data_IF_138286094176
#
_entry.id   IF_138286094176
#
_cell.length_a   1.000
_cell.length_b   1.000
_cell.length_c   1.000
_cell.angle_alpha   90.00
_cell.angle_beta   90.00
_cell.angle_gamma   90.00
#
_symmetry.space_group_name_H-M   'P 1'
#
loop_
_entity.id
_entity.type
_entity.pdbx_description
1 polymer ?
#
# COMPACT_ATOMS: atom_id res chain seq x y z
N UNK A 1 -0.63 -2.54 8.23
CA UNK A 1 -1.66 -2.09 7.98
C UNK A 1 -2.43 -3.24 6.99
N UNK A 2 -3.43 -4.15 8.13
CA UNK A 2 -4.36 -5.00 7.46
C UNK A 2 -4.62 -4.84 6.32
N UNK A 3 -5.19 -5.41 5.40
CA UNK A 3 -5.35 -5.32 3.97
C UNK A 3 -6.79 -4.51 3.93
N UNK A 4 -7.46 -5.22 4.68
CA UNK A 4 -8.75 -4.28 4.86
C UNK A 4 -8.29 -2.52 5.22
N UNK A 5 -7.29 -1.95 6.06
CA UNK A 5 -7.16 -1.00 5.82
C UNK A 5 -6.45 0.26 4.84
N UNK A 6 -5.56 -0.59 4.02
CA UNK A 6 -5.37 -0.41 3.24
C UNK A 6 -6.04 -0.15 1.81
N UNK A 7 -6.67 -1.55 1.37
CA UNK A 7 -8.01 -0.80 0.87
C UNK A 7 -9.11 0.10 0.83
N UNK A 8 -9.25 -0.06 2.45
CA UNK A 8 -10.21 1.14 2.92
C UNK A 8 -9.33 2.70 2.50
N UNK A 9 -8.40 2.79 2.87
CA UNK A 9 -7.20 4.11 2.60
C UNK A 9 -7.71 4.43 0.90
N UNK A 10 -6.85 3.20 0.32
CA UNK A 10 -7.43 3.42 -0.95
C UNK A 10 -8.75 4.16 -1.43
N UNK A 11 -9.77 3.40 -1.15
CA UNK A 11 -10.99 3.95 -1.20
C UNK A 11 -11.51 5.23 -1.15
N UNK A 12 -10.47 5.58 0.59
CA UNK A 12 -10.57 7.00 0.83
C UNK A 12 -9.88 8.12 0.40
N UNK A 13 -8.77 7.64 -0.57
CA UNK A 13 -7.87 8.45 -1.49
C UNK A 13 -9.07 8.98 -2.61
N UNK A 14 -9.75 7.74 -3.53
CA UNK A 14 -10.42 7.83 -4.64
C UNK A 14 -11.57 8.47 -4.58
N UNK A 15 -12.22 8.62 -3.01
CA UNK A 15 -13.43 9.12 -3.14
C UNK A 15 -13.36 10.47 -2.11
N UNK A 16 -11.99 11.04 -1.80
CA UNK A 16 -11.06 12.09 -2.04
C UNK A 16 -11.22 12.79 -2.77
N UNK A 17 -10.30 12.14 -4.29
CA UNK A 17 -10.13 12.75 -5.65
C UNK A 17 -11.42 12.94 -6.36
N UNK A 18 -12.41 12.01 -6.00
CA UNK A 18 -14.04 12.52 -6.97
C UNK A 18 -14.53 13.68 -6.11
N UNK A 19 -14.68 13.64 -4.64
CA UNK A 19 -15.47 15.11 -3.84
C UNK A 19 -14.25 16.28 -4.83
N UNK A 20 -13.06 16.52 -4.18
CA UNK A 20 -12.30 17.65 -5.20
C UNK A 20 -12.41 17.94 -6.26
N UNK A 21 -12.40 16.90 -7.70
CA UNK A 21 -12.90 17.30 -8.69
C UNK A 21 -14.44 17.98 -8.99
N UNK A 22 -15.37 16.77 -8.30
CA UNK A 22 -17.12 17.84 -7.94
C UNK A 22 -16.49 19.42 -7.61
N UNK A 23 -15.83 19.58 -6.79
CA UNK A 23 -16.10 21.02 -6.50
C UNK A 23 -14.70 21.94 -7.57
N UNK A 24 -13.77 21.54 -7.37
CA UNK A 24 -12.95 21.91 -8.53
C UNK A 24 -14.08 22.40 -9.85
N UNK A 25 -14.75 21.56 -10.48
CA UNK A 25 -15.85 21.51 -11.19
C UNK A 25 -17.09 23.02 -11.30
N UNK A 26 -17.21 22.91 -10.69
CA UNK A 26 -18.40 23.74 -9.89
C UNK A 26 -17.65 25.16 -9.80
N UNK A 27 -16.45 25.34 -9.58
CA UNK A 27 -15.56 26.30 -9.05
C UNK A 27 -15.36 26.73 -10.89
N UNK A 28 -15.01 25.97 -11.23
CA UNK A 28 -14.64 26.55 -12.82
C UNK A 28 -15.58 26.57 -13.81
N UNK A 29 -16.78 26.59 -13.41
CA UNK A 29 -17.91 26.30 -14.35
C UNK A 29 -18.45 27.75 -15.11
N UNK A 30 -17.85 28.36 -16.25
CA UNK A 30 -18.16 29.80 -16.41
C UNK A 30 -19.85 29.60 -17.26
N UNK A 31 -20.41 28.18 -17.40
CA UNK A 31 -21.69 28.07 -17.95
C UNK A 31 -22.87 28.63 -17.12
N UNK A 32 -22.78 28.07 -15.65
CA UNK A 32 -23.87 28.73 -14.76
C UNK A 32 -23.85 29.96 -13.77
N UNK A 33 -24.56 30.80 -14.00
CA UNK A 33 -24.73 32.10 -13.41
C UNK A 33 -24.12 32.00 -11.98
N UNK A 34 -23.04 32.93 -11.54
CA UNK A 34 -22.65 33.02 -10.16
C UNK A 34 -23.49 33.13 -9.21
N UNK A 35 -24.60 32.90 -9.03
CA UNK A 35 -26.02 33.29 -8.39
C UNK A 35 -26.68 31.69 -7.71
N UNK A 36 -26.12 31.11 -8.96
CA UNK A 36 -26.38 29.39 -8.20
C UNK A 36 -25.80 28.36 -8.53
N UNK A 37 -24.62 28.79 -8.95
CA UNK A 37 -23.64 28.43 -9.46
C UNK A 37 -23.03 27.32 -8.23
N UNK A 38 -22.98 27.74 -6.69
CA UNK A 38 -22.08 27.25 -5.65
C UNK A 38 -23.89 26.98 -4.70
N UNK A 39 -25.12 26.83 -5.50
CA UNK A 39 -25.85 26.76 -4.58
C UNK A 39 -25.70 24.91 -3.69
N UNK A 40 -24.95 24.17 -4.58
CA UNK A 40 -24.09 22.60 -3.38
C UNK A 40 -23.38 23.14 -2.49
N UNK A 41 -23.28 24.39 -1.90
CA UNK A 41 -21.92 23.83 -1.16
C UNK A 41 -22.55 23.17 0.17
N UNK A 42 -23.25 23.06 0.72
CA UNK A 42 -23.88 22.61 1.90
C UNK A 42 -23.49 20.89 1.71
N UNK A 43 -24.16 20.11 0.10
CA UNK A 43 -24.07 19.38 0.30
C UNK A 43 -22.11 18.54 0.79
N UNK A 44 -21.42 19.90 -0.26
CA UNK A 44 -20.00 19.62 -0.62
C UNK A 44 -19.27 19.26 1.03
N UNK A 45 -19.88 20.50 2.23
CA UNK A 45 -19.49 20.10 3.26
C UNK A 45 -19.85 18.82 3.88
N UNK A 46 -20.89 18.25 3.83
CA UNK A 46 -21.78 17.44 4.67
C UNK A 46 -20.52 16.21 3.96
N UNK A 47 -20.18 15.90 2.67
CA UNK A 47 -19.69 15.17 2.71
C UNK A 47 -18.07 14.82 2.83
N UNK A 48 -17.41 16.19 2.84
CA UNK A 48 -16.42 16.38 2.70
C UNK A 48 -16.11 15.90 4.70
N UNK A 49 -16.93 16.42 5.82
CA UNK A 49 -17.36 16.12 6.89
C UNK A 49 -17.28 14.69 7.20
N UNK A 50 -18.09 13.90 6.22
CA UNK A 50 -17.83 12.60 6.48
C UNK A 50 -16.84 12.01 5.84
N UNK A 51 -16.04 12.31 5.38
CA UNK A 51 -14.14 11.79 4.35
C UNK A 51 -13.67 12.08 5.69
N UNK A 52 -13.41 13.10 6.34
CA UNK A 52 -12.23 14.08 6.99
C UNK A 52 -12.29 12.84 8.76
N UNK A 53 -13.81 12.38 9.11
CA UNK A 53 -14.19 11.28 10.03
C UNK A 53 -13.52 10.23 9.57
N UNK A 54 -14.11 9.57 8.35
CA UNK A 54 -13.75 8.27 8.42
C UNK A 54 -11.88 8.17 8.09
N UNK A 55 -11.22 8.96 7.64
CA UNK A 55 -9.61 9.24 7.56
C UNK A 55 -9.40 9.41 9.30
N UNK A 56 -9.92 10.26 10.03
CA UNK A 56 -9.60 10.43 11.13
C UNK A 56 -9.46 9.06 12.34
N UNK A 57 -10.72 8.15 11.88
CA UNK A 57 -10.86 6.99 12.20
C UNK A 57 -9.99 5.90 11.63
N UNK A 58 -9.26 5.86 10.61
CA UNK A 58 -8.60 4.57 9.79
C UNK A 58 -7.87 5.30 10.28
N UNK A 59 -6.76 6.48 10.09
CA UNK A 59 -5.30 6.68 10.32
C UNK A 59 -5.12 6.59 11.78
N UNK A 60 -6.38 6.66 12.49
CA UNK A 60 -6.09 6.85 14.36
C UNK A 60 -5.23 7.76 14.92
N UNK A 61 -5.56 9.23 14.12
CA UNK A 61 -5.01 10.81 14.19
C UNK A 61 -6.46 11.15 15.12
N UNK A 62 -6.11 12.43 15.71
CA UNK A 62 -7.02 13.33 16.72
C UNK A 62 -8.08 13.73 15.44
N UNK A 63 -9.36 13.40 16.02
CA UNK A 63 -10.43 14.07 15.45
C UNK A 63 -10.06 15.93 15.27
N UNK A 64 -9.75 16.28 16.02
CA UNK A 64 -8.93 18.11 15.76
C UNK A 64 -8.39 17.88 14.18
N UNK A 65 -7.74 17.50 13.91
CA UNK A 65 -6.40 17.33 12.67
C UNK A 65 -7.36 18.02 11.90
N UNK A 66 -8.52 17.54 11.38
CA UNK A 66 -9.21 18.07 10.33
C UNK A 66 -10.38 19.51 10.59
N UNK A 67 -10.29 20.62 9.77
CA UNK A 67 -11.78 21.52 10.50
C UNK A 67 -12.94 20.33 10.17
N UNK A 68 -14.15 20.64 10.69
CA UNK A 68 -15.63 20.26 10.39
C UNK A 68 -16.27 21.44 10.62
N UNK A 69 -17.32 21.43 8.86
CA UNK A 69 -18.04 22.42 9.38
C UNK A 69 -19.26 22.21 9.88
N UNK A 70 -19.66 23.42 10.65
CA UNK A 70 -21.46 23.50 10.85
C UNK A 70 -22.36 22.84 10.34
N UNK A 71 -22.92 21.30 9.50
CA UNK A 71 -23.46 21.39 8.59
C UNK A 71 -25.04 21.64 9.03
N UNK A 72 -25.59 21.36 9.99
CA UNK A 72 -26.78 21.55 10.55
C UNK A 72 -26.89 22.71 10.81
N UNK A 73 -26.34 23.83 11.26
CA UNK A 73 -26.49 25.44 10.95
C UNK A 73 -26.13 26.07 10.26
N UNK A 74 -26.13 25.25 8.41
CA UNK A 74 -25.76 25.96 7.51
C UNK A 74 -27.15 26.50 6.65
N UNK A 75 -27.17 27.73 6.78
CA UNK A 75 -28.40 28.22 5.35
C UNK A 75 -28.36 27.18 4.41
N UNK A 76 -29.58 26.79 3.74
CA UNK A 76 -29.94 26.49 2.17
C UNK A 76 -29.51 27.47 1.24
N UNK A 77 -29.28 26.91 0.31
CA UNK A 77 -29.24 27.64 -1.26
C UNK A 77 -29.96 28.82 -1.26
N UNK A 78 -31.40 28.90 -0.90
CA UNK A 78 -32.44 30.58 -0.51
C UNK A 78 -32.32 30.98 0.04
N UNK A 79 -31.04 30.59 1.28
CA UNK A 79 -31.45 31.47 2.55
C UNK A 79 -29.80 31.77 2.76
N UNK A 80 -29.20 32.25 1.66
CA UNK A 80 -27.83 32.25 1.41
C UNK A 80 -27.11 32.93 0.51
N UNK A 81 -25.94 34.45 1.07
CA UNK A 81 -25.37 35.16 -0.54
C UNK A 81 -24.56 33.92 -1.23
N UNK A 82 -24.15 34.06 -2.50
CA UNK A 82 -23.47 33.37 -3.33
C UNK A 82 -22.15 33.73 -2.90
N UNK A 83 -21.37 34.82 -2.07
CA UNK A 83 -20.06 34.82 -1.93
C UNK A 83 -19.62 33.66 -0.69
N UNK A 84 -20.54 33.91 0.28
CA UNK A 84 -20.21 32.79 1.25
C UNK A 84 -20.54 31.51 1.06
N UNK A 85 -21.60 31.09 0.09
CA UNK A 85 -21.72 29.77 -0.54
C UNK A 85 -20.47 29.19 -1.21
N UNK A 86 -19.83 30.30 -2.01
CA UNK A 86 -18.60 30.05 -2.71
C UNK A 86 -17.39 30.31 -1.46
N UNK A 87 -17.36 30.87 -0.58
CA UNK A 87 -16.34 30.99 0.48
C UNK A 87 -16.54 29.50 0.76
N UNK A 88 -17.05 28.62 1.08
CA UNK A 88 -17.86 27.33 1.49
C UNK A 88 -16.84 26.51 0.83
N UNK A 89 -17.33 26.41 -1.00
CA UNK A 89 -16.74 25.79 -1.73
C UNK A 89 -15.41 25.76 -1.60
N UNK A 90 -14.71 26.81 -1.39
CA UNK A 90 -13.53 26.61 -2.12
C UNK A 90 -13.08 26.26 -0.80
N UNK A 91 -13.09 26.59 0.55
CA UNK A 91 -12.83 25.96 1.78
C UNK A 91 -13.16 24.30 1.71
N UNK A 92 -14.03 23.59 1.36
CA UNK A 92 -13.95 22.42 1.36
C UNK A 92 -12.65 22.22 0.29
N UNK A 93 -12.36 22.25 -0.59
CA UNK A 93 -11.70 22.61 -1.71
C UNK A 93 -10.45 22.49 -0.87
N UNK A 94 -9.84 23.04 -0.08
CA UNK A 94 -8.72 23.44 0.51
C UNK A 94 -8.42 22.40 1.23
N UNK A 95 -9.13 21.77 2.21
CA UNK A 95 -9.59 20.75 3.58
C UNK A 95 -9.34 19.53 3.04
N UNK A 96 -10.21 19.42 1.94
CA UNK A 96 -9.86 17.73 1.56
C UNK A 96 -8.50 18.35 0.50
N UNK A 97 -8.33 18.62 -0.43
CA UNK A 97 -6.79 18.89 0.07
C UNK A 97 -5.43 18.06 0.87
N UNK A 98 -6.06 18.88 2.08
CA UNK A 98 -5.23 18.42 3.24
C UNK A 98 -5.34 17.16 3.96
N UNK A 99 -6.73 16.75 3.61
CA UNK A 99 -7.63 15.25 3.94
C UNK A 99 -6.63 14.29 2.91
N UNK A 100 -6.56 14.55 1.27
CA UNK A 100 -5.90 13.67 0.23
C UNK A 100 -4.19 13.68 1.08
N UNK A 101 -3.59 14.61 1.08
CA UNK A 101 -1.90 14.61 1.42
C UNK A 101 -1.57 13.72 2.77
N UNK A 102 -2.39 13.63 3.87
CA UNK A 102 -2.32 12.53 5.17
C UNK A 102 -2.39 11.22 4.86
N UNK A 103 -3.52 10.98 3.50
CA UNK A 103 -3.61 9.68 3.04
C UNK A 103 -2.77 9.20 1.86
N UNK A 104 -2.16 9.81 1.54
CA UNK A 104 -1.15 10.23 0.15
C UNK A 104 0.41 9.75 1.12
N UNK A 105 0.71 10.53 2.10
CA UNK A 105 1.74 10.42 2.89
C UNK A 105 1.83 8.90 3.31
N UNK A 106 0.88 7.73 3.82
CA UNK A 106 0.62 7.10 4.54
C UNK A 106 1.29 6.16 3.66
N UNK A 107 0.59 6.15 2.29
CA UNK A 107 0.82 5.24 1.01
C UNK A 107 2.52 5.45 0.85
N UNK A 108 2.82 6.63 0.43
CA UNK A 108 4.28 6.85 0.50
C UNK A 108 5.15 5.94 0.73
N UNK A 109 5.16 6.70 2.87
CA UNK A 109 5.78 5.94 3.62
C UNK A 109 5.65 4.44 3.11
N UNK A 110 4.81 3.76 2.96
CA UNK A 110 4.62 1.99 2.57
C UNK A 110 5.30 1.68 1.68
N UNK A 111 5.63 2.59 0.16
CA UNK A 111 6.18 2.01 -0.73
C UNK A 111 7.61 2.38 -0.49
N UNK A 112 7.88 3.19 0.34
CA UNK A 112 9.28 3.74 0.20
C UNK A 112 9.94 2.46 1.32
N UNK A 113 9.03 2.03 2.76
CA UNK A 113 9.52 0.97 3.27
C UNK A 113 9.72 -0.24 2.62
N UNK A 114 9.10 -1.02 1.39
CA UNK A 114 8.66 -2.06 0.62
C UNK A 114 10.28 -1.94 -0.20
N UNK A 115 10.69 -1.04 -0.59
CA UNK A 115 11.56 -0.16 -1.49
C UNK A 115 13.12 -0.72 -0.94
N UNK A 116 13.06 -0.33 0.44
CA UNK A 116 14.20 -0.16 1.24
C UNK A 116 14.09 -1.37 1.85
N UNK A 117 13.52 -2.27 2.02
CA UNK A 117 13.43 -3.95 2.53
C UNK A 117 13.83 -4.53 1.22
N UNK A 118 13.72 -4.12 -0.08
CA UNK A 118 14.26 -5.09 -1.33
C UNK A 118 15.46 -4.45 -1.19
N UNK A 119 16.21 -3.27 -1.18
CA UNK A 119 17.49 -3.14 -1.39
C UNK A 119 18.02 -3.69 0.07
N UNK A 120 18.00 -3.36 1.32
CA UNK A 120 18.57 -4.14 2.55
C UNK A 120 18.81 -5.55 2.56
N UNK A 121 17.53 -6.35 1.63
CA UNK A 121 18.14 -7.83 1.57
C UNK A 121 19.26 -7.78 0.59
N UNK A 122 18.42 -7.65 -0.43
CA UNK A 122 19.47 -7.25 -1.76
C UNK A 122 21.31 -7.22 -1.08
N UNK A 123 21.08 -6.22 -0.29
CA UNK A 123 22.58 -5.76 0.00
C UNK A 123 23.24 -6.51 1.17
N UNK A 124 22.41 -6.99 2.15
CA UNK A 124 23.02 -7.57 3.39
C UNK A 124 22.88 -8.99 3.56
N UNK A 125 21.86 -9.63 2.52
CA UNK A 125 21.50 -10.98 2.71
C UNK A 125 22.87 -12.41 2.10
N UNK A 126 23.62 -11.48 1.66
CA UNK A 126 25.04 -12.35 1.19
C UNK A 126 25.76 -12.63 2.18
N UNK A 127 26.02 -11.63 3.34
CA UNK A 127 27.13 -10.91 4.01
C UNK A 127 26.65 -11.78 5.59
N UNK A 128 25.86 -12.66 5.64
CA UNK A 128 24.93 -12.97 6.71
C UNK A 128 24.84 -14.77 6.26
N UNK A 129 24.86 -15.23 5.60
CA UNK A 129 24.74 -16.90 4.56
C UNK A 129 26.76 -16.74 4.36
N UNK A 130 27.03 -17.35 5.64
CA UNK A 130 28.57 -18.28 5.41
C UNK A 130 28.72 -19.42 4.47
N UNK A 131 28.28 -20.09 5.19
CA UNK A 131 28.61 -21.41 3.90
C UNK A 131 27.62 -21.53 2.60
N UNK A 132 28.18 -22.07 1.87
CA UNK A 132 26.86 -22.03 0.39
C UNK A 132 25.99 -22.91 1.39
N UNK A 133 24.24 -22.56 1.48
CA UNK A 133 22.99 -23.26 1.60
C UNK A 133 23.14 -24.39 0.95
N UNK A 134 22.29 -25.12 1.53
CA UNK A 134 21.94 -26.61 0.48
C UNK A 134 20.54 -26.86 1.09
N UNK A 135 19.89 -25.79 1.78
CA UNK A 135 18.41 -25.55 2.10
C UNK A 135 17.83 -24.07 2.16
N UNK A 136 16.53 -24.01 1.60
CA UNK A 136 16.27 -22.59 2.04
C UNK A 136 15.69 -22.34 3.56
N UNK A 137 15.58 -23.01 4.37
CA UNK A 137 15.51 -22.54 5.77
C UNK A 137 16.68 -22.49 5.94
N UNK A 138 18.05 -22.08 5.18
CA UNK A 138 19.09 -21.50 6.03
C UNK A 138 19.18 -19.91 5.56
N UNK A 139 18.20 -19.99 3.93
CA UNK A 139 18.68 -18.54 3.91
C UNK A 139 17.48 -17.71 4.53
N UNK A 140 16.03 -18.26 4.73
CA UNK A 140 15.08 -18.33 5.73
C UNK A 140 15.47 -17.44 7.10
N UNK A 141 16.65 -18.36 7.45
CA UNK A 141 16.92 -18.03 9.03
C UNK A 141 18.08 -16.85 9.02
N UNK A 142 18.53 -16.97 8.13
CA UNK A 142 19.91 -15.53 7.74
C UNK A 142 18.99 -14.17 7.30
N UNK A 143 17.46 -14.45 6.47
CA UNK A 143 16.89 -13.01 6.56
C UNK A 143 16.52 -12.68 8.22
N UNK A 144 15.54 -13.91 8.84
CA UNK A 144 15.36 -13.85 9.87
C UNK A 144 16.01 -13.01 11.24
N UNK A 145 17.56 -13.39 10.90
CA UNK A 145 18.35 -12.82 11.75
C UNK A 145 18.82 -11.06 11.21
N UNK A 146 18.50 -11.06 9.94
CA UNK A 146 18.64 -9.50 9.32
C UNK A 146 17.74 -8.66 10.24
N UNK A 147 16.46 -9.20 10.14
CA UNK A 147 15.29 -9.00 10.74
C UNK A 147 15.74 -7.95 11.90
N UNK A 148 15.89 -9.33 13.19
CA UNK A 148 16.25 -9.45 14.05
C UNK A 148 17.39 -8.30 14.76
N UNK A 149 18.52 -8.19 13.45
CA UNK A 149 19.52 -7.12 13.75
C UNK A 149 19.48 -5.66 13.34
N UNK A 150 18.30 -5.40 12.53
CA UNK A 150 17.64 -4.44 12.26
C UNK A 150 16.46 -4.01 13.50
N UNK A 151 16.07 -4.82 14.55
CA UNK A 151 15.42 -4.51 15.13
C UNK A 151 14.13 -4.63 15.50
N UNK A 152 13.73 -5.67 14.15
CA UNK A 152 12.62 -5.85 14.28
C UNK A 152 11.81 -7.10 15.60
N UNK A 153 10.78 -6.80 15.95
CA UNK A 153 10.36 -8.03 16.49
C UNK A 153 9.50 -8.39 15.80
N UNK A 154 9.68 -10.45 16.47
CA UNK A 154 8.40 -11.10 16.03
C UNK A 154 7.27 -11.12 16.62
N UNK A 155 6.31 -11.27 15.66
CA UNK A 155 4.53 -11.19 16.22
C UNK A 155 4.35 -9.07 16.41
N UNK A 156 4.77 -8.63 16.04
CA UNK A 156 4.99 -6.87 15.75
C UNK A 156 5.42 -6.22 14.52
N UNK A 157 6.07 -6.39 13.65
CA UNK A 157 6.93 -5.94 12.49
C UNK A 157 7.13 -6.95 11.63
N UNK A 158 7.27 -8.00 12.28
CA UNK A 158 7.15 -9.26 11.11
C UNK A 158 6.68 -11.14 11.76
N UNK A 159 5.89 -12.09 11.15
CA UNK A 159 6.16 -13.07 11.49
C UNK A 159 6.64 -14.22 10.37
N UNK A 160 6.87 -15.00 10.97
CA UNK A 160 7.61 -16.34 9.93
C UNK A 160 6.17 -17.69 9.95
N UNK A 161 6.37 -18.45 8.72
CA UNK A 161 5.84 -19.10 8.39
C UNK A 161 4.07 -19.50 9.25
N UNK A 162 3.39 -17.69 9.65
CA UNK A 162 1.90 -17.50 9.55
C UNK A 162 1.03 -17.08 8.45
N UNK A 163 -0.25 -17.08 8.80
CA UNK A 163 -0.79 -16.63 7.88
C UNK A 163 -1.51 -17.59 6.47
N UNK A 164 -1.63 -19.23 7.18
CA UNK A 164 -2.07 -19.96 6.05
C UNK A 164 -3.29 -19.64 5.78
N UNK A 165 -3.57 -19.78 4.16
CA UNK A 165 -5.10 -20.06 3.79
C UNK A 165 -4.91 -21.16 2.73
N UNK A 166 -6.53 -21.04 2.91
CA UNK A 166 -6.59 -22.34 1.43
C UNK A 166 -6.73 -21.45 0.40
N UNK A 167 -6.39 -21.94 -1.27
CA UNK A 167 -6.70 -21.65 -2.22
C UNK A 167 -6.68 -22.67 -3.38
N UNK A 168 -7.24 -22.77 -3.97
CA UNK A 168 -7.99 -23.61 -5.18
C UNK A 168 -7.80 -25.17 -4.60
N UNK A 169 -8.03 -25.43 -3.46
CA UNK A 169 -8.18 -26.98 -2.64
C UNK A 169 -6.70 -27.19 -1.99
N UNK A 170 -5.59 -26.03 -2.19
CA UNK A 170 -4.13 -26.04 -1.29
C UNK A 170 -3.92 -25.66 -0.71
N UNK A 171 -3.88 -25.86 0.38
CA UNK A 171 -2.75 -24.87 1.29
C UNK A 171 -1.53 -24.28 1.26
N UNK A 172 -1.68 -22.81 1.47
CA UNK A 172 -0.32 -21.86 0.97
C UNK A 172 0.03 -21.23 2.42
N UNK A 173 1.20 -20.91 2.62
CA UNK A 173 1.89 -20.66 3.95
C UNK A 173 3.69 -19.65 3.75
N UNK A 174 3.36 -18.55 3.54
CA UNK A 174 4.28 -17.70 2.86
C UNK A 174 5.53 -18.04 4.25
N UNK A 175 6.97 -17.82 3.89
CA UNK A 175 7.27 -17.79 4.90
C UNK A 175 7.83 -16.99 5.67
N UNK A 176 7.58 -15.59 5.19
CA UNK A 176 7.15 -14.49 6.43
C UNK A 176 6.23 -13.46 6.22
N UNK A 177 5.61 -13.07 6.74
CA UNK A 177 4.59 -11.92 6.71
C UNK A 177 5.36 -10.65 7.09
N UNK A 178 5.26 -9.46 6.74
CA UNK A 178 5.57 -8.21 7.27
C UNK A 178 3.81 -7.13 7.04
N UNK A 179 3.16 -7.48 8.43
CA UNK A 179 1.75 -7.23 8.14
C UNK A 179 1.63 -5.38 8.00
N UNK A 180 2.51 -4.70 8.84
CA UNK A 180 2.78 -3.19 8.24
C UNK A 180 2.79 -2.87 6.72
N UNK A 181 3.18 -3.64 6.29
CA UNK A 181 2.89 -3.50 4.37
C UNK A 181 2.46 -4.22 3.32
N UNK A 182 1.29 -4.65 3.92
CA UNK A 182 0.66 -6.11 3.77
C UNK A 182 1.22 -6.59 2.49
N UNK A 183 2.31 -6.87 3.38
CA UNK A 183 3.45 -7.90 2.39
C UNK A 183 3.90 -8.80 3.01
N UNK A 184 3.72 -10.22 1.93
CA UNK A 184 4.29 -11.72 1.84
C UNK A 184 6.03 -11.95 1.19
N UNK A 185 6.69 -12.14 2.06
CA UNK A 185 7.88 -12.94 1.64
C UNK A 185 7.93 -14.24 1.65
N UNK A 186 8.97 -14.78 -0.14
CA UNK A 186 8.89 -16.60 -0.07
C UNK A 186 10.19 -16.27 -0.34
N UNK A 187 11.08 -17.43 -0.18
CA UNK A 187 12.53 -17.84 -0.18
C UNK A 187 12.55 -18.83 -1.26
N UNK A 188 13.54 -19.02 -2.47
CA UNK A 188 13.63 -19.52 -3.23
C UNK A 188 15.24 -20.17 -3.15
N UNK A 189 15.44 -21.28 -3.16
CA UNK A 189 17.29 -21.66 -3.20
C UNK A 189 17.13 -22.18 -4.49
N UNK A 190 18.40 -21.43 -5.58
CA UNK A 190 18.12 -21.64 -6.99
C UNK A 190 19.45 -21.97 -7.13
N UNK A 191 19.29 -23.98 -7.69
CA UNK A 191 20.69 -24.37 -7.98
C UNK A 191 20.20 -24.86 -9.41
N UNK A 192 21.81 -25.72 -9.87
CA UNK A 192 21.42 -25.49 -11.37
C UNK A 192 20.52 -26.76 -11.66
N UNK A 193 19.81 -26.69 -12.85
CA UNK A 193 19.29 -27.47 -13.40
C UNK A 193 17.21 -27.09 -12.87
N UNK A 194 17.90 -25.95 -11.72
CA UNK A 194 15.97 -25.84 -11.23
C UNK A 194 15.39 -24.54 -11.92
N UNK A 195 16.38 -23.71 -12.54
CA UNK A 195 15.62 -22.45 -12.83
C UNK A 195 14.02 -22.43 -13.67
N UNK A 196 13.87 -23.37 -14.33
CA UNK A 196 12.66 -23.09 -15.03
C UNK A 196 11.14 -23.76 -13.90
N UNK A 197 11.75 -24.49 -13.05
CA UNK A 197 11.03 -25.11 -12.24
C UNK A 197 10.43 -23.88 -10.84
N UNK A 198 11.34 -23.29 -10.52
CA UNK A 198 11.30 -21.89 -9.22
C UNK A 198 10.22 -21.00 -10.01
N UNK A 199 10.70 -20.82 -11.44
CA UNK A 199 9.71 -19.68 -11.71
C UNK A 199 8.46 -19.97 -11.88
N UNK A 200 8.38 -21.31 -12.10
CA UNK A 200 7.09 -22.01 -12.37
C UNK A 200 5.96 -21.98 -10.88
N UNK A 201 6.97 -22.23 -9.68
CA UNK A 201 6.63 -22.41 -8.30
C UNK A 201 6.15 -20.51 -8.11
N UNK A 202 7.36 -19.72 -8.11
CA UNK A 202 6.91 -18.27 -7.92
C UNK A 202 5.60 -17.84 -8.40
N UNK A 203 5.25 -18.35 -9.59
CA UNK A 203 4.34 -17.31 -10.42
C UNK A 203 2.81 -18.52 -10.25
N UNK A 204 2.96 -19.69 -9.80
CA UNK A 204 1.89 -20.30 -8.93
C UNK A 204 1.62 -19.50 -7.54
N UNK A 205 2.83 -19.02 -6.97
CA UNK A 205 2.70 -18.32 -5.26
C UNK A 205 2.02 -17.29 -5.73
N UNK A 206 2.66 -16.38 -6.96
CA UNK A 206 2.06 -14.73 -6.90
C UNK A 206 0.45 -15.01 -6.70
N UNK A 207 -0.08 -15.99 -7.73
CA UNK A 207 -1.50 -15.87 -7.96
C UNK A 207 -2.11 -16.24 -6.93
N UNK A 208 -1.61 -17.29 -5.44
CA UNK A 208 -2.01 -17.67 -4.85
C UNK A 208 -2.38 -16.14 -3.61
N UNK A 209 -0.96 -15.89 -3.34
CA UNK A 209 -1.04 -14.78 -2.08
C UNK A 209 -1.11 -13.53 -2.91
N UNK A 210 -1.73 -13.33 -4.26
CA UNK A 210 -2.07 -12.28 -4.55
C UNK A 210 -3.90 -11.74 -3.97
N UNK A 211 -4.27 -12.95 -3.34
CA UNK A 211 -5.53 -12.98 -2.80
C UNK A 211 -5.35 -12.24 -1.46
N UNK A 212 -4.97 -12.31 -0.42
CA UNK A 212 -4.35 -12.14 0.87
C UNK A 212 -3.56 -11.18 0.99
N UNK A 213 -2.61 -10.77 0.31
CA UNK A 213 -1.23 -9.88 0.25
C UNK A 213 -1.48 -9.11 -1.11
N UNK A 214 -1.00 -7.62 -0.93
CA UNK A 214 -1.00 -6.51 -1.89
C UNK A 214 0.04 -6.97 -2.90
N UNK A 215 1.26 -6.54 -1.12
CA UNK A 215 3.14 -6.68 -1.75
C UNK A 215 3.30 -8.24 -1.89
N UNK A 216 4.36 -8.69 -2.80
CA UNK A 216 4.50 -9.97 -2.68
C UNK A 216 6.47 -9.75 -3.26
N UNK A 217 6.95 -10.23 -1.63
CA UNK A 217 8.24 -10.63 -2.40
C UNK A 217 9.09 -11.81 -2.59
N UNK A 218 9.57 -11.80 -3.35
CA UNK A 218 10.25 -13.12 -3.96
C UNK A 218 11.92 -13.24 -3.90
N UNK A 219 12.34 -13.63 -2.62
CA UNK A 219 13.72 -13.32 -2.40
C UNK A 219 14.58 -14.75 -3.22
N UNK A 220 15.15 -14.68 -3.84
CA UNK A 220 16.07 -15.80 -4.58
C UNK A 220 17.71 -15.54 -4.65
N UNK A 221 17.77 -17.02 -3.38
CA UNK A 221 19.33 -17.17 -3.29
C UNK A 221 19.85 -17.78 -4.72
N UNK A 222 20.76 -17.23 -5.25
CA UNK A 222 21.19 -17.72 -6.70
C UNK A 222 22.86 -18.31 -6.08
N UNK A 223 22.74 -19.69 -6.51
CA UNK A 223 24.51 -20.41 -6.77
C UNK A 223 25.37 -19.90 -7.27
N UNK A 224 24.51 -19.11 -8.41
CA UNK A 224 25.67 -19.24 -9.88
C UNK A 224 24.75 -19.61 -11.07
N UNK A 225 23.44 -19.58 -10.84
CA UNK A 225 22.89 -19.91 -12.27
C UNK A 225 22.33 -18.54 -13.12
N UNK A 226 22.00 -17.28 -12.29
CA UNK A 226 21.00 -16.14 -13.05
C UNK A 226 22.44 -15.39 -13.89
N UNK A 227 22.19 -15.69 -14.97
CA UNK A 227 23.42 -15.02 -15.38
C UNK A 227 22.95 -13.59 -15.69
N UNK A 228 21.77 -13.16 -16.56
CA UNK A 228 20.85 -12.11 -16.85
C UNK A 228 19.55 -11.81 -15.57
N UNK A 229 20.12 -10.91 -15.21
CA UNK A 229 18.76 -10.96 -13.93
C UNK A 229 17.92 -10.05 -13.93
N UNK A 230 18.37 -9.06 -15.05
CA UNK A 230 17.42 -8.42 -15.79
C UNK A 230 15.71 -9.39 -16.26
N UNK A 231 16.57 -10.16 -17.32
CA UNK A 231 15.52 -11.27 -17.97
C UNK A 231 14.70 -12.09 -16.99
N UNK A 232 15.44 -12.49 -15.83
CA UNK A 232 14.71 -13.18 -14.54
C UNK A 232 14.00 -12.77 -13.75
N UNK A 233 14.38 -10.96 -13.36
CA UNK A 233 12.83 -10.40 -13.10
C UNK A 233 12.15 -10.45 -13.38
N UNK A 234 12.18 -9.91 -15.27
CA UNK A 234 10.86 -9.94 -16.15
C UNK A 234 10.46 -10.80 -16.49
N UNK A 235 10.44 -12.09 -16.29
CA UNK A 235 9.58 -13.45 -16.27
C UNK A 235 8.85 -13.26 -15.38
N UNK A 236 9.27 -12.40 -13.70
CA UNK A 236 8.37 -12.99 -13.03
C UNK A 236 7.57 -11.12 -12.50
N UNK A 237 7.65 -10.48 -12.38
CA UNK A 237 7.98 -9.39 -12.30
C UNK A 237 6.60 -8.63 -13.06
N UNK A 238 6.31 -9.41 -14.60
CA UNK A 238 5.46 -8.68 -15.76
C UNK A 238 3.92 -9.23 -14.82
N UNK A 239 3.86 -9.60 -13.73
CA UNK A 239 2.62 -9.89 -13.29
C UNK A 239 1.75 -8.84 -12.12
N UNK A 240 2.78 -7.66 -11.90
CA UNK A 240 2.37 -6.71 -11.37
C UNK A 240 3.52 -5.89 -10.42
N UNK A 241 2.81 -4.32 -10.34
CA UNK A 241 4.01 -2.83 -9.78
C UNK A 241 4.50 -3.32 -7.97
N UNK A 242 3.40 -4.94 -7.51
CA UNK A 242 3.53 -5.25 -6.12
C UNK A 242 4.00 -5.96 -5.65
N UNK A 243 5.16 -6.68 -6.76
CA UNK A 243 5.83 -7.56 -6.86
C UNK A 243 6.90 -7.78 -7.27
N UNK A 244 7.86 -7.48 -6.30
CA UNK A 244 9.88 -7.77 -6.66
C UNK A 244 10.02 -8.65 -6.53
N UNK A 245 11.29 -8.78 -7.09
CA UNK A 245 12.21 -10.52 -7.24
C UNK A 245 13.39 -9.86 -6.32
N UNK A 246 14.22 -10.26 -5.18
CA UNK A 246 15.29 -10.14 -4.93
C UNK A 246 16.16 -10.75 -5.03
N UNK A 247 17.00 -10.80 -5.74
CA UNK A 247 17.94 -11.73 -6.56
C UNK A 247 19.18 -11.70 -5.73
N UNK A 248 19.74 -12.36 -4.76
CA UNK A 248 21.25 -12.67 -3.95
C UNK A 248 21.86 -13.77 -4.31
N UNK A 249 23.15 -13.45 -4.97
CA UNK A 249 24.14 -14.03 -5.48
C UNK A 249 24.72 -14.99 -4.42
N UNK A 250 25.13 -16.42 -4.12
CA UNK A 250 26.50 -16.95 -3.71
C UNK A 250 27.60 -16.01 -3.90
#
# INVERSE_FOLDING_TARGET
MNIEKSNYIKMLISQCKTLKNSVERTLNDTSTMESGRFSSFKMYAVQYNGLAKNVTDVLEIDSRTFVTFDVEQMPGWGDSLWPIQRQIVESVLLNIGFVLSYLEVETDFADDEFTNLDNFLKTKLRAVVFDKPDKEILVQNAIENLFVGRGWIKGIDYDRECGKFEFSGKEYIPDFIVPKLNLCIEVKLLRDGKKSRIIEEINADITAYGKNYERQMFVVYDLGVIRDEVEFRRDIENAGDDIKVVIVKH
#
